data_IF_873649102857
#
_entry.id   IF_873649102857
#
_cell.length_a   1.000
_cell.length_b   1.000
_cell.length_c   1.000
_cell.angle_alpha   90.00
_cell.angle_beta   90.00
_cell.angle_gamma   90.00
#
_symmetry.space_group_name_H-M   'P 1'
#
loop_
_entity.id
_entity.type
_entity.pdbx_description
1 polymer ?
#
# COMPACT_ATOMS: atom_id res chain seq x y z
N UNK A 1 -28.18 -9.09 31.30
CA UNK A 1 -27.27 -8.08 31.16
C UNK A 1 -26.25 -9.20 30.35
N UNK A 2 -26.13 -9.64 29.45
CA UNK A 2 -24.94 -10.47 28.62
C UNK A 2 -23.76 -9.28 28.91
N UNK A 3 -22.44 -9.71 29.54
CA UNK A 3 -21.33 -8.53 29.15
C UNK A 3 -20.96 -9.30 27.47
N UNK A 4 -21.19 -8.61 26.43
CA UNK A 4 -20.37 -8.93 25.20
C UNK A 4 -18.65 -9.20 25.51
N UNK A 5 -18.29 -10.24 25.29
CA UNK A 5 -17.26 -11.10 25.16
C UNK A 5 -15.91 -10.16 24.21
N UNK A 6 -14.94 -9.46 25.52
CA UNK A 6 -14.27 -8.51 24.37
C UNK A 6 -13.42 -9.54 23.48
N UNK A 7 -12.90 -9.19 22.87
CA UNK A 7 -11.58 -10.01 22.10
C UNK A 7 -10.04 -8.50 21.90
N UNK A 8 -9.23 -9.50 22.53
CA UNK A 8 -7.42 -8.74 22.09
C UNK A 8 -7.05 -8.75 20.58
N UNK A 9 -6.73 -7.71 20.02
CA UNK A 9 -6.52 -7.94 18.46
C UNK A 9 -5.49 -6.96 18.75
N UNK A 10 -4.22 -7.53 18.08
CA UNK A 10 -2.85 -6.57 17.73
C UNK A 10 -2.72 -6.63 16.27
N UNK A 11 -2.49 -5.03 16.26
CA UNK A 11 -2.17 -4.42 14.75
C UNK A 11 -0.91 -4.15 14.84
N UNK A 12 -0.06 -5.05 13.99
CA UNK A 12 1.07 -4.20 14.17
C UNK A 12 1.25 -3.50 12.24
N UNK A 13 1.92 -2.39 12.27
CA UNK A 13 2.03 -1.06 11.53
C UNK A 13 3.27 -1.65 10.99
N UNK A 14 4.27 -0.61 9.92
CA UNK A 14 5.50 -0.57 9.52
C UNK A 14 6.43 -0.28 10.93
N UNK A 15 6.34 0.07 11.75
CA UNK A 15 6.95 0.73 12.97
C UNK A 15 6.37 0.96 14.47
N UNK A 16 5.04 0.29 14.78
CA UNK A 16 4.50 0.02 15.41
C UNK A 16 3.19 -1.25 16.08
N UNK A 17 3.74 -2.05 17.23
CA UNK A 17 2.46 -2.72 17.54
C UNK A 17 1.50 -1.96 18.36
N UNK A 18 0.08 -2.13 18.20
CA UNK A 18 -1.11 -1.66 18.67
C UNK A 18 -1.84 -2.76 19.04
N UNK A 19 -2.07 -2.85 20.20
CA UNK A 19 -3.29 -3.66 21.11
C UNK A 19 -4.51 -2.81 21.23
N UNK A 20 -5.70 -3.43 20.68
CA UNK A 20 -7.01 -2.94 21.45
C UNK A 20 -8.04 -4.44 21.32
N UNK A 21 -8.89 -4.09 22.81
CA UNK A 21 -10.40 -4.62 22.84
C UNK A 21 -11.45 -4.75 21.77
N UNK A 22 -11.91 -5.80 20.59
CA UNK A 22 -13.21 -5.40 20.12
C UNK A 22 -14.01 -6.09 20.94
N UNK A 23 -15.08 -5.46 20.22
CA UNK A 23 -16.12 -6.67 20.50
C UNK A 23 -16.59 -7.43 19.45
N UNK A 24 -17.55 -8.62 19.69
CA UNK A 24 -18.29 -9.93 18.54
C UNK A 24 -18.69 -8.35 17.14
N UNK A 25 -19.70 -7.18 17.73
CA UNK A 25 -20.13 -6.31 16.70
C UNK A 25 -19.37 -5.44 16.43
N UNK A 26 -17.58 -5.41 16.20
CA UNK A 26 -17.10 -4.63 15.50
C UNK A 26 -17.07 -4.90 14.27
N UNK A 27 -17.04 -3.75 13.91
CA UNK A 27 -17.21 -3.90 11.95
C UNK A 27 -15.78 -3.47 11.54
N UNK A 28 -15.65 -4.00 10.55
CA UNK A 28 -14.03 -3.83 9.94
C UNK A 28 -13.56 -1.91 9.57
N UNK A 29 -14.52 -1.23 9.72
CA UNK A 29 -14.04 -0.14 9.90
C UNK A 29 -14.25 0.62 11.13
N UNK A 30 -14.92 -0.14 12.12
CA UNK A 30 -14.39 0.36 13.42
C UNK A 30 -13.21 0.05 13.74
N UNK A 31 -12.43 -0.96 13.40
CA UNK A 31 -11.12 -1.20 13.68
C UNK A 31 -10.17 -0.88 13.34
N UNK A 32 -10.66 0.01 12.16
CA UNK A 32 -9.55 0.76 10.73
C UNK A 32 -9.59 1.94 11.29
N UNK A 33 -10.91 2.55 11.33
CA UNK A 33 -10.93 4.32 12.13
C UNK A 33 -10.12 4.22 13.33
N UNK A 34 -9.94 3.22 14.53
CA UNK A 34 -9.33 3.11 15.86
C UNK A 34 -7.68 3.55 15.24
N UNK A 35 -6.95 2.33 14.56
CA UNK A 35 -5.86 2.20 14.19
C UNK A 35 -5.36 3.33 13.39
N UNK A 36 -6.02 4.13 12.50
CA UNK A 36 -5.69 5.66 11.88
C UNK A 36 -5.53 6.46 12.96
N UNK A 37 -6.80 6.62 13.84
CA UNK A 37 -7.10 7.65 14.64
C UNK A 37 -5.80 7.70 15.83
N UNK A 38 -5.18 6.37 15.94
CA UNK A 38 -4.27 6.27 17.23
C UNK A 38 -2.72 6.61 16.52
N UNK A 39 -2.59 6.33 15.02
CA UNK A 39 -1.27 7.03 14.50
C UNK A 39 -1.50 8.20 13.74
N UNK A 40 -2.73 9.03 14.03
CA UNK A 40 -2.94 10.22 13.20
C UNK A 40 -3.18 10.59 11.96
N UNK A 41 -3.04 9.20 11.62
CA UNK A 41 -2.95 8.90 9.53
C UNK A 41 -4.64 9.46 9.37
N UNK A 42 -4.44 10.76 8.43
CA UNK A 42 -5.59 11.27 7.61
C UNK A 42 -6.07 10.32 6.05
N UNK A 43 -4.70 10.31 5.34
CA UNK A 43 -4.59 9.57 4.04
C UNK A 43 -5.37 7.92 3.99
N UNK A 44 -6.48 7.92 4.71
CA UNK A 44 -7.07 6.21 5.11
C UNK A 44 -6.63 5.82 3.50
N UNK A 45 -7.19 5.96 2.46
CA UNK A 45 -7.72 5.80 1.32
C UNK A 45 -6.56 4.85 0.76
N UNK A 46 -5.53 4.91 1.54
CA UNK A 46 -4.24 4.07 0.91
C UNK A 46 -4.14 2.58 1.51
N UNK A 47 -4.62 2.99 2.40
CA UNK A 47 -4.27 1.48 3.71
C UNK A 47 -5.32 0.62 3.91
N UNK A 48 -5.12 -0.47 4.25
CA UNK A 48 -6.07 -1.40 5.01
C UNK A 48 -5.48 -2.40 6.18
N UNK A 49 -6.46 -3.47 6.21
CA UNK A 49 -5.94 -4.25 7.19
C UNK A 49 -5.48 -5.79 6.76
N UNK A 50 -4.48 -6.36 6.56
CA UNK A 50 -4.39 -7.75 6.41
C UNK A 50 -4.86 -8.73 7.30
N UNK A 51 -4.96 -10.13 7.04
CA UNK A 51 -5.05 -11.01 8.36
C UNK A 51 -4.43 -12.17 7.24
N UNK A 52 -4.33 -13.24 7.88
CA UNK A 52 -4.41 -14.56 7.75
C UNK A 52 -5.67 -15.25 8.04
N UNK A 53 -6.53 -16.08 6.98
CA UNK A 53 -7.79 -16.55 6.85
C UNK A 53 -7.15 -17.90 7.45
N UNK A 54 -8.58 -18.67 8.04
CA UNK A 54 -8.67 -20.06 8.22
C UNK A 54 -7.96 -21.03 7.35
N UNK A 55 -7.76 -20.51 6.67
CA UNK A 55 -6.87 -21.37 5.13
C UNK A 55 -5.47 -21.21 4.76
N UNK A 56 -4.98 -20.22 5.55
CA UNK A 56 -3.59 -19.43 5.75
C UNK A 56 -3.39 -18.66 4.43
N UNK A 57 -4.45 -17.95 3.71
CA UNK A 57 -4.18 -17.06 2.32
C UNK A 57 -4.33 -15.72 3.34
N UNK A 58 -3.26 -15.03 3.03
CA UNK A 58 -3.75 -13.30 3.13
C UNK A 58 -4.71 -12.47 2.62
N UNK A 59 -5.38 -12.45 3.62
CA UNK A 59 -6.55 -11.30 2.93
C UNK A 59 -6.71 -9.93 3.37
N UNK A 60 -7.66 -9.50 2.73
CA UNK A 60 -7.75 -7.65 3.34
C UNK A 60 -9.10 -7.87 4.12
N UNK A 61 -9.31 -6.90 4.71
CA UNK A 61 -10.55 -6.84 5.73
C UNK A 61 -11.00 -5.95 4.73
N UNK A 62 -12.42 -6.38 4.71
CA UNK A 62 -13.31 -5.45 4.12
C UNK A 62 -13.78 -4.53 5.24
N UNK A 63 -13.55 -3.04 5.01
CA UNK A 63 -14.25 -1.97 6.21
C UNK A 63 -15.35 -1.93 5.95
N UNK A 64 -15.53 -1.64 4.95
CA UNK A 64 -17.67 -1.40 4.84
C UNK A 64 -18.12 -2.69 3.83
N UNK A 65 -18.87 -3.09 4.16
CA UNK A 65 -20.23 -4.31 3.34
C UNK A 65 -20.54 -3.28 2.09
N UNK A 66 -20.22 -3.91 0.68
CA UNK A 66 -20.15 -3.43 -0.29
C UNK A 66 -20.96 -2.21 -0.60
N UNK A 67 -20.15 -1.04 -0.54
CA UNK A 67 -21.10 -0.07 -1.52
C UNK A 67 -21.49 -0.59 -2.63
N UNK A 68 -22.79 -0.75 -2.63
CA UNK A 68 -23.38 -1.54 -4.11
C UNK A 68 -23.11 -0.46 -5.12
N UNK A 69 -22.39 -0.84 -5.69
CA UNK A 69 -21.94 0.07 -7.13
C UNK A 69 -23.07 0.15 -7.97
N UNK A 70 -23.50 1.69 -7.84
CA UNK A 70 -24.72 1.95 -9.17
C UNK A 70 -25.20 1.02 -9.98
N UNK A 71 -24.23 0.42 -10.10
CA UNK A 71 -24.06 -0.74 -11.23
C UNK A 71 -25.20 -2.23 -10.37
N UNK A 72 -24.46 -2.67 -9.06
CA UNK A 72 -25.17 -3.67 -8.57
C UNK A 72 -26.53 -2.89 -7.93
N UNK A 73 -26.90 -1.66 -7.23
CA UNK A 73 -28.01 -0.98 -6.90
C UNK A 73 -28.82 -1.25 -8.19
N UNK A 74 -28.87 -1.10 -9.61
CA UNK A 74 -29.44 -0.90 -10.85
C UNK A 74 -29.64 -2.13 -10.69
N UNK A 75 -29.27 -3.62 -10.96
CA UNK A 75 -29.16 -4.61 -11.12
C UNK A 75 -30.09 -4.92 -9.77
N UNK A 76 -30.11 -5.19 -8.77
CA UNK A 76 -30.72 -5.53 -7.70
C UNK A 76 -31.79 -5.32 -7.54
N UNK A 77 -32.16 -3.76 -8.19
CA UNK A 77 -33.66 -3.04 -8.26
C UNK A 77 -34.72 -3.89 -10.08
N UNK A 78 -33.66 -4.30 -10.95
CA UNK A 78 -34.16 -4.81 -12.09
C UNK A 78 -34.64 -6.29 -11.25
N UNK A 79 -33.82 -7.07 -10.43
CA UNK A 79 -34.01 -8.36 -10.24
C UNK A 79 -34.92 -8.54 -9.35
N UNK A 80 -34.75 -7.40 -8.09
CA UNK A 80 -36.12 -7.38 -7.22
C UNK A 80 -37.83 -6.70 -7.90
N UNK A 81 -37.32 -5.97 -8.88
CA UNK A 81 -38.38 -5.87 -10.10
C UNK A 81 -39.41 -7.06 -10.87
N UNK A 82 -38.26 -8.10 -11.16
CA UNK A 82 -39.11 -9.07 -12.12
C UNK A 82 -39.60 -10.28 -10.92
N UNK A 83 -38.79 -10.15 -9.71
CA UNK A 83 -39.09 -11.31 -8.69
C UNK A 83 -40.29 -10.55 -8.05
N UNK A 84 -40.58 -9.43 -7.27
CA UNK A 84 -41.79 -8.91 -7.27
C UNK A 84 -42.98 -9.32 -8.07
N UNK A 85 -42.52 -9.37 -9.76
CA UNK A 85 -43.88 -9.67 -10.58
C UNK A 85 -43.86 -10.93 -10.81
N UNK A 86 -43.29 -11.77 -10.20
CA UNK A 86 -43.28 -13.01 -10.59
C UNK A 86 -43.65 -13.73 -9.08
N UNK A 87 -43.66 -13.31 -7.67
CA UNK A 87 -44.07 -13.53 -6.49
C UNK A 87 -44.70 -12.62 -5.81
N UNK A 88 -46.21 -13.06 -5.96
CA UNK A 88 -47.34 -12.28 -4.80
C UNK A 88 -46.61 -11.71 -3.86
N UNK A 89 -47.35 -10.91 -3.36
CA UNK A 89 -47.19 -10.02 -1.91
C UNK A 89 -47.40 -10.31 -0.99
N UNK A 90 -46.08 -10.80 0.00
CA UNK A 90 -45.63 -10.75 1.19
C UNK A 90 -44.48 -11.63 2.01
N UNK A 91 -43.68 -11.41 2.07
CA UNK A 91 -42.91 -11.50 3.43
C UNK A 91 -42.29 -10.48 4.17
N UNK A 92 -41.94 -9.92 5.47
CA UNK A 92 -41.23 -9.13 6.51
C UNK A 92 -39.73 -9.35 6.12
N UNK A 93 -39.44 -8.61 5.54
CA UNK A 93 -38.37 -7.88 5.63
C UNK A 93 -37.57 -7.66 7.16
N UNK A 94 -37.14 -8.57 7.19
CA UNK A 94 -35.80 -8.45 8.41
C UNK A 94 -34.20 -8.80 7.50
N UNK A 95 -33.92 -7.40 7.91
CA UNK A 95 -32.73 -7.44 7.05
C UNK A 95 -31.57 -7.99 7.62
N UNK A 96 -31.11 -9.46 7.00
CA UNK A 96 -30.33 -10.19 7.38
C UNK A 96 -28.88 -9.41 6.71
N UNK A 97 -28.46 -8.73 6.63
CA UNK A 97 -27.91 -7.88 5.80
C UNK A 97 -26.84 -7.12 6.48
N UNK A 98 -26.89 -7.28 7.76
CA UNK A 98 -26.30 -6.18 8.99
C UNK A 98 -24.85 -7.01 9.79
N UNK A 99 -24.74 -8.23 9.29
CA UNK A 99 -24.10 -8.96 9.51
C UNK A 99 -22.62 -9.28 9.27
N UNK A 100 -22.56 -9.11 7.48
CA UNK A 100 -21.40 -9.07 6.98
C UNK A 100 -20.11 -8.29 7.02
N UNK A 101 -20.27 -6.99 7.88
CA UNK A 101 -18.95 -6.22 7.72
C UNK A 101 -18.30 -6.41 9.22
N UNK A 102 -18.58 -7.65 10.16
CA UNK A 102 -18.18 -7.63 11.42
C UNK A 102 -16.65 -8.29 11.05
N UNK A 103 -15.67 -7.97 11.80
CA UNK A 103 -14.31 -9.18 11.82
C UNK A 103 -14.31 -9.84 11.83
N UNK A 104 -15.33 -10.75 12.99
CA UNK A 104 -15.79 -12.37 13.24
C UNK A 104 -16.29 -13.14 12.18
N UNK A 105 -17.30 -12.55 11.01
CA UNK A 105 -17.08 -13.20 9.98
C UNK A 105 -16.64 -13.20 8.66
N UNK A 106 -15.07 -12.73 8.64
CA UNK A 106 -14.37 -12.72 7.67
C UNK A 106 -13.70 -14.21 7.57
N UNK A 107 -14.19 -14.82 8.16
CA UNK A 107 -12.85 -15.78 8.02
C UNK A 107 -11.33 -16.01 8.65
N UNK A 108 -11.60 -14.35 9.61
CA UNK A 108 -9.98 -14.34 10.33
C UNK A 108 -9.76 -15.58 10.99
N UNK A 109 -8.48 -15.97 11.23
CA UNK A 109 -7.74 -17.48 12.00
C UNK A 109 -8.00 -16.81 13.51
N UNK A 110 -8.38 -18.00 13.79
CA UNK A 110 -8.95 -18.05 15.30
C UNK A 110 -7.40 -18.07 16.46
N UNK A 111 -6.94 -17.02 16.67
CA UNK A 111 -5.74 -16.89 17.40
C UNK A 111 -5.93 -15.54 18.54
N UNK A 112 -5.32 -15.84 19.95
CA UNK A 112 -5.57 -14.89 20.94
C UNK A 112 -4.04 -14.37 20.94
N UNK A 113 -4.13 -12.74 20.39
CA UNK A 113 -4.59 -11.72 20.23
C UNK A 113 -5.11 -11.87 18.45
N UNK A 114 -6.00 -11.63 17.87
CA UNK A 114 -5.84 -11.83 16.60
C UNK A 114 -5.14 -10.69 15.62
N UNK A 115 -4.73 -11.31 14.89
CA UNK A 115 -3.41 -10.83 13.92
C UNK A 115 -3.78 -9.85 13.22
N UNK A 116 -3.39 -8.75 12.59
CA UNK A 116 -4.08 -7.59 11.81
C UNK A 116 -2.16 -6.90 11.65
N UNK A 117 -2.18 -6.82 9.99
CA UNK A 117 -0.86 -5.65 9.65
C UNK A 117 -1.53 -4.66 8.66
N UNK A 118 -1.40 -3.59 9.31
CA UNK A 118 -1.74 -2.42 8.69
C UNK A 118 -0.83 -1.98 7.57
N UNK A 119 -1.16 -1.98 6.39
CA UNK A 119 -0.34 -1.99 5.13
C UNK A 119 -1.11 -0.97 4.22
N UNK A 120 -0.32 -0.41 3.43
CA UNK A 120 -0.57 0.42 1.97
C UNK A 120 -0.73 -0.72 0.86
N UNK A 121 -2.52 -0.81 0.50
CA UNK A 121 -3.10 -2.08 0.06
C UNK A 121 -2.93 -0.68 -1.37
N UNK A 122 -3.27 0.40 -1.81
CA UNK A 122 -3.04 1.33 -3.25
C UNK A 122 -1.77 1.96 -2.81
N UNK A 123 -1.08 1.98 -4.13
CA UNK A 123 -0.08 2.88 -4.22
C UNK A 123 -0.47 4.28 -4.84
N UNK A 124 0.26 5.33 -4.56
CA UNK A 124 0.04 6.84 -5.29
C UNK A 124 0.56 6.64 -6.64
N UNK A 125 -0.12 7.36 -8.03
CA UNK A 125 0.58 7.95 -9.01
C UNK A 125 1.99 8.52 -9.23
N UNK A 126 2.19 9.62 -8.09
CA UNK A 126 3.32 10.10 -7.74
C UNK A 126 3.38 10.33 -6.42
N UNK A 127 5.00 9.84 -5.36
CA UNK A 127 4.65 9.83 -4.51
C UNK A 127 4.89 11.49 -3.89
N UNK A 128 5.43 11.81 -5.06
CA UNK A 128 5.96 13.24 -4.45
C UNK A 128 4.61 14.26 -4.07
N UNK A 129 3.50 14.24 -4.88
CA UNK A 129 2.62 14.83 -5.48
C UNK A 129 1.04 14.30 -4.38
N UNK A 130 0.80 13.18 -4.20
CA UNK A 130 0.52 12.72 -2.91
C UNK A 130 0.09 12.49 -1.70
N UNK A 131 1.63 12.21 -1.23
CA UNK A 131 1.83 11.85 -0.35
C UNK A 131 1.84 13.13 0.77
N UNK A 132 0.69 13.33 1.52
CA UNK A 132 0.79 14.45 2.01
C UNK A 132 1.48 14.54 3.32
N UNK A 133 1.34 13.60 4.50
CA UNK A 133 1.67 13.12 5.42
C UNK A 133 3.06 12.79 5.99
N UNK A 134 3.70 13.18 6.92
CA UNK A 134 4.98 12.53 7.68
C UNK A 134 5.02 11.24 8.08
N UNK A 135 3.83 10.63 8.55
CA UNK A 135 3.22 9.77 9.03
C UNK A 135 2.63 8.58 7.79
N UNK A 136 2.29 9.09 6.75
CA UNK A 136 2.00 8.89 5.76
C UNK A 136 2.87 8.23 4.82
N UNK A 137 3.77 9.32 4.69
CA UNK A 137 5.37 8.68 3.64
C UNK A 137 6.40 7.60 4.69
N UNK A 138 6.27 8.17 6.02
CA UNK A 138 6.97 6.80 6.84
C UNK A 138 6.47 5.60 6.20
N UNK A 139 5.33 5.39 6.38
CA UNK A 139 4.62 4.14 6.23
C UNK A 139 5.06 3.55 4.81
N UNK A 140 4.60 3.94 4.10
CA UNK A 140 5.01 3.79 2.35
C UNK A 140 6.74 3.61 2.36
N UNK A 141 7.62 4.24 3.08
CA UNK A 141 8.81 4.17 2.62
C UNK A 141 9.14 2.83 3.42
N UNK A 142 8.45 2.42 4.29
CA UNK A 142 9.49 1.51 5.42
C UNK A 142 8.59 0.06 4.97
N UNK A 143 7.31 0.18 4.06
CA UNK A 143 6.85 -0.98 3.14
C UNK A 143 7.87 -1.26 2.00
N UNK A 144 7.69 -0.29 1.27
CA UNK A 144 8.24 -0.42 -0.11
C UNK A 144 9.82 -0.85 0.29
N UNK A 145 11.00 0.12 1.02
CA UNK A 145 11.75 -0.82 1.93
C UNK A 145 11.88 -2.43 2.07
N UNK A 146 11.22 -2.63 2.87
CA UNK A 146 11.00 -4.20 3.41
C UNK A 146 10.85 -4.58 2.14
N UNK A 147 9.90 -4.43 0.80
CA UNK A 147 9.70 -5.13 -0.30
C UNK A 147 10.98 -5.33 -1.30
N UNK A 148 11.20 -4.33 -1.20
CA UNK A 148 12.57 -4.05 -1.96
C UNK A 148 14.09 -5.30 -0.98
N UNK A 149 14.00 -4.96 -0.13
CA UNK A 149 15.05 -5.99 0.97
C UNK A 149 14.76 -7.49 0.99
N UNK A 150 13.40 -7.58 0.87
CA UNK A 150 12.78 -8.85 1.12
C UNK A 150 12.77 -9.22 -0.90
N UNK A 151 13.28 -8.79 -1.63
CA UNK A 151 13.04 -9.63 -2.86
C UNK A 151 11.69 -9.42 -3.35
N UNK A 152 11.18 -8.98 -2.83
CA UNK A 152 9.33 -9.13 -3.15
C UNK A 152 9.16 -8.27 -4.72
N UNK A 153 9.80 -6.68 -4.45
CA UNK A 153 10.38 -5.62 -5.61
C UNK A 153 11.18 -5.94 -5.98
N UNK A 154 11.57 -6.37 -7.17
CA UNK A 154 13.24 -6.03 -8.11
C UNK A 154 13.98 -4.68 -7.95
N UNK A 155 15.02 -4.94 -7.82
CA UNK A 155 15.84 -3.73 -8.08
C UNK A 155 17.19 -3.85 -8.61
N UNK A 156 17.83 -3.15 -9.17
CA UNK A 156 19.34 -3.54 -10.12
C UNK A 156 19.79 -3.26 -8.76
N UNK A 157 21.30 -3.43 -8.98
CA UNK A 157 22.36 -3.38 -7.68
C UNK A 157 22.52 -1.97 -7.66
N UNK A 158 22.73 -1.19 -8.53
CA UNK A 158 23.05 0.38 -9.02
C UNK A 158 22.13 1.14 -7.93
N UNK A 159 20.74 0.86 -8.34
CA UNK A 159 19.58 1.95 -7.30
C UNK A 159 19.39 1.13 -6.20
N UNK A 160 19.87 -0.26 -5.92
CA UNK A 160 19.85 -0.79 -4.38
C UNK A 160 20.70 -0.26 -3.24
N UNK A 161 22.57 0.06 -3.96
CA UNK A 161 23.35 0.94 -3.02
C UNK A 161 22.88 2.27 -3.08
N UNK A 162 22.41 3.47 -4.13
CA UNK A 162 21.64 4.48 -3.74
C UNK A 162 20.51 4.39 -3.14
N UNK A 163 19.69 3.90 -2.99
CA UNK A 163 18.17 3.45 -1.83
C UNK A 163 18.84 3.34 -0.58
N UNK A 164 19.96 2.46 -0.82
CA UNK A 164 20.46 1.91 1.06
C UNK A 164 20.93 3.33 1.13
N UNK A 165 21.62 4.57 0.87
CA UNK A 165 22.48 5.73 1.08
C UNK A 165 20.95 6.81 1.61
N UNK A 166 19.79 6.37 0.93
CA UNK A 166 19.35 7.56 1.44
C UNK A 166 18.24 6.94 2.69
N UNK A 167 18.48 5.39 2.87
CA UNK A 167 17.90 4.64 3.82
C UNK A 167 18.67 4.70 5.00
N UNK A 168 20.10 5.16 4.95
CA UNK A 168 21.00 5.36 5.96
C UNK A 168 20.91 6.80 6.72
N UNK A 169 20.97 8.02 5.47
CA UNK A 169 20.43 9.13 5.68
C UNK A 169 19.08 9.23 6.45
N UNK A 170 18.06 8.07 6.23
CA UNK A 170 16.83 8.62 7.06
C UNK A 170 17.10 8.07 8.06
N UNK A 171 17.84 7.19 8.51
CA UNK A 171 17.95 6.74 9.97
C UNK A 171 18.70 6.98 10.93
N UNK A 172 19.86 7.59 10.47
CA UNK A 172 20.66 7.88 10.99
C UNK A 172 21.05 9.50 10.83
N UNK A 173 20.30 10.42 10.13
CA UNK A 173 20.76 11.65 9.93
C UNK A 173 22.22 11.66 9.17
N UNK A 174 22.81 13.12 8.99
CA UNK A 174 24.07 13.20 8.84
C UNK A 174 25.21 12.77 8.74
N UNK A 175 26.07 11.96 7.59
CA UNK A 175 27.27 11.48 7.67
C UNK A 175 28.11 12.10 9.07
N UNK A 176 28.61 11.74 10.00
CA UNK A 176 30.01 11.81 10.44
C UNK A 176 31.05 11.45 11.17
N UNK A 177 32.27 11.66 10.20
CA UNK A 177 33.32 11.33 10.97
C UNK A 177 33.67 10.70 12.01
N UNK A 178 33.81 11.29 13.10
CA UNK A 178 33.73 11.24 14.77
C UNK A 178 32.35 10.15 15.31
N UNK A 179 31.49 10.60 14.72
CA UNK A 179 30.37 9.82 15.37
C UNK A 179 30.27 8.17 14.25
N UNK A 180 30.81 8.21 13.33
CA UNK A 180 30.36 6.95 12.51
C UNK A 180 31.41 5.97 12.20
N UNK A 181 32.27 5.28 13.11
CA UNK A 181 33.30 4.37 12.89
C UNK A 181 32.62 3.20 11.78
N UNK A 182 34.16 3.00 11.29
CA UNK A 182 33.86 1.42 10.41
C UNK A 182 33.59 0.79 10.94
N UNK A 183 32.31 0.34 9.90
CA UNK A 183 31.76 -1.05 10.82
C UNK A 183 29.86 -0.91 11.48
N UNK A 184 29.87 0.87 11.39
CA UNK A 184 28.54 1.74 12.08
C UNK A 184 27.06 0.64 11.61
N UNK A 185 27.37 0.61 10.54
CA UNK A 185 26.20 -0.02 9.22
C UNK A 185 26.13 -1.77 9.23
N UNK A 186 26.96 -2.57 10.09
CA UNK A 186 26.90 -3.97 10.98
C UNK A 186 25.96 -4.41 10.66
N UNK A 187 24.88 -3.65 11.71
CA UNK A 187 23.56 -4.30 11.74
C UNK A 187 21.84 -4.04 11.04
N UNK A 188 22.67 -2.94 9.81
CA UNK A 188 21.64 -2.41 9.18
C UNK A 188 21.26 -3.60 7.79
N UNK A 189 20.14 -3.97 7.54
CA UNK A 189 19.87 -4.78 6.47
C UNK A 189 19.47 -3.70 5.69
N UNK A 190 20.70 -3.22 4.67
CA UNK A 190 20.49 -2.98 3.63
C UNK A 190 20.49 -2.94 2.16
N UNK A 191 20.73 -3.62 1.75
CA UNK A 191 20.60 -4.31 0.54
C UNK A 191 19.73 -5.91 0.44
N UNK A 192 18.97 -6.10 -0.87
CA UNK A 192 18.51 -7.23 -1.09
C UNK A 192 19.81 -8.51 -1.39
N UNK A 193 19.33 -9.69 -0.52
CA UNK A 193 20.53 -10.77 -0.58
C UNK A 193 21.28 -11.39 -2.06
N UNK A 194 19.96 -11.11 -2.99
CA UNK A 194 20.66 -11.16 -4.33
C UNK A 194 21.75 -10.23 -4.75
N UNK A 195 21.70 -9.35 -4.58
CA UNK A 195 22.47 -8.20 -5.02
C UNK A 195 23.67 -8.68 -4.35
N UNK A 196 23.69 -8.74 -2.87
CA UNK A 196 24.89 -9.35 -2.16
C UNK A 196 25.75 -10.64 -2.52
N UNK A 197 25.08 -11.58 -3.36
CA UNK A 197 25.37 -12.88 -3.57
C UNK A 197 25.86 -12.91 -5.06
N UNK A 198 25.40 -11.71 -5.76
CA UNK A 198 25.53 -11.48 -7.35
C UNK A 198 26.83 -10.71 -7.24
N UNK A 199 28.02 -10.14 -6.27
CA UNK A 199 28.68 -9.42 -6.52
C UNK A 199 29.82 -9.68 -5.63
N UNK A 200 31.12 -9.98 -5.80
CA UNK A 200 32.33 -10.68 -5.24
C UNK A 200 32.77 -9.33 -4.69
N UNK A 201 31.76 -8.97 -3.37
CA UNK A 201 32.41 -7.68 -2.56
C UNK A 201 32.22 -8.05 -1.10
N UNK A 202 32.73 -7.65 -0.64
CA UNK A 202 33.05 -7.93 1.15
C UNK A 202 32.12 -6.70 1.74
N UNK A 203 31.77 -6.99 2.64
CA UNK A 203 30.16 -6.29 3.90
C UNK A 203 30.92 -4.80 4.18
N UNK A 204 32.05 -4.93 3.86
CA UNK A 204 32.77 -3.42 4.35
C UNK A 204 33.25 -2.95 3.11
N UNK A 205 33.11 -3.65 2.08
CA UNK A 205 33.18 -2.71 0.85
C UNK A 205 32.07 -2.06 0.73
N UNK A 206 30.63 -2.67 0.89
CA UNK A 206 29.75 -2.54 0.38
C UNK A 206 29.35 -1.43 1.50
N UNK A 207 29.89 -1.59 2.68
CA UNK A 207 29.58 -0.21 4.06
C UNK A 207 30.17 0.96 3.42
N UNK A 208 31.54 0.66 2.67
CA UNK A 208 31.91 1.41 2.34
C UNK A 208 31.25 2.37 0.91
N UNK A 209 31.06 1.92 0.02
CA UNK A 209 30.34 2.37 -1.31
C UNK A 209 28.87 2.94 -0.54
N UNK A 210 28.30 2.43 0.02
CA UNK A 210 26.72 3.00 1.01
C UNK A 210 27.45 4.19 1.62
N UNK A 211 28.40 4.42 2.57
CA UNK A 211 28.86 5.39 3.20
C UNK A 211 29.44 6.63 2.57
N UNK A 212 30.28 6.46 1.10
CA UNK A 212 30.44 7.51 0.20
C UNK A 212 29.20 8.07 -0.04
N UNK A 213 27.93 7.42 -1.01
CA UNK A 213 26.83 8.24 -0.77
C UNK A 213 26.09 8.56 -0.06
N UNK A 214 26.15 8.04 1.40
CA UNK A 214 25.30 8.55 2.22
C UNK A 214 25.94 10.16 2.72
N UNK A 215 27.50 10.46 2.70
CA UNK A 215 28.09 11.98 2.57
C UNK A 215 27.51 12.94 1.59
N UNK A 216 27.37 12.28 0.47
CA UNK A 216 26.55 13.45 -0.61
C UNK A 216 25.27 13.89 -0.01
N UNK A 217 24.23 13.06 0.93
CA UNK A 217 23.33 13.75 1.54
C UNK A 217 23.96 14.75 2.68
N UNK A 218 24.33 15.34 3.17
CA UNK A 218 24.44 15.96 4.31
C UNK A 218 23.91 17.32 4.33
N UNK A 219 23.24 17.30 5.04
CA UNK A 219 22.15 18.60 5.23
C UNK A 219 20.44 18.13 4.67
N UNK A 220 20.48 17.21 4.02
CA UNK A 220 19.02 16.18 4.10
C UNK A 220 18.31 15.97 5.11
N UNK A 221 17.00 16.30 5.14
CA UNK A 221 16.05 16.02 6.40
C UNK A 221 15.71 14.55 6.35
N UNK A 222 15.45 13.59 7.35
CA UNK A 222 15.11 12.37 7.42
C UNK A 222 13.87 12.28 6.19
N UNK A 223 12.72 13.01 6.50
CA UNK A 223 11.91 13.07 5.96
C UNK A 223 12.08 13.02 4.01
N UNK A 224 12.54 14.21 4.08
CA UNK A 224 13.13 14.48 2.56
C UNK A 224 13.56 13.17 1.94
N UNK A 225 14.75 12.37 2.82
CA UNK A 225 15.60 11.06 2.67
C UNK A 225 14.35 10.30 2.37
N UNK A 226 13.52 9.91 3.06
CA UNK A 226 12.76 9.18 2.71
C UNK A 226 11.48 9.50 1.68
N UNK A 227 11.55 10.35 1.21
CA UNK A 227 10.54 10.62 -0.53
C UNK A 227 11.60 10.56 -0.95
N UNK A 228 13.12 10.80 -1.55
CA UNK A 228 13.87 10.92 -2.62
C UNK A 228 14.14 9.31 -2.49
N UNK A 229 13.85 8.65 -1.60
CA UNK A 229 14.26 6.55 -1.62
C UNK A 229 12.44 6.46 -2.22
N UNK A 230 11.25 6.98 -1.97
CA UNK A 230 10.33 6.54 -2.70
C UNK A 230 10.11 6.70 -4.46
N UNK A 231 10.43 8.28 -4.33
CA UNK A 231 10.98 9.21 -6.05
C UNK A 231 11.36 8.31 -6.45
N UNK A 232 12.45 7.56 -6.35
CA UNK A 232 13.42 6.80 -6.88
C UNK A 232 12.85 4.81 -7.13
N UNK A 233 11.89 4.63 -5.78
CA UNK A 233 11.94 3.29 -5.95
C UNK A 233 10.35 3.18 -6.83
N UNK A 234 9.16 4.17 -6.84
CA UNK A 234 8.29 4.15 -7.55
C UNK A 234 8.64 3.74 -9.18
N UNK A 235 9.73 4.05 -9.81
CA UNK A 235 10.00 4.45 -10.90
C UNK A 235 10.40 2.62 -11.36
N UNK A 236 10.64 1.72 -9.93
CA UNK A 236 11.19 0.50 -10.54
C UNK A 236 9.87 -0.78 -11.00
N UNK A 237 9.80 -1.41 -11.97
CA UNK A 237 9.14 -2.00 -13.02
C UNK A 237 7.89 -2.81 -11.52
N UNK A 238 8.13 -3.86 -10.77
CA UNK A 238 7.09 -4.06 -9.81
C UNK A 238 6.94 -3.44 -8.65
N UNK A 239 6.88 -2.00 -8.77
CA UNK A 239 7.02 -1.27 -8.03
C UNK A 239 5.28 -0.83 -7.56
N UNK A 240 4.06 -1.44 -6.67
CA UNK A 240 2.74 -1.00 -6.52
C UNK A 240 2.23 -2.32 -7.48
N UNK A 241 2.53 -3.05 -7.68
CA UNK A 241 2.46 -3.82 -8.71
C UNK A 241 1.56 -5.42 -8.03
N UNK A 242 0.29 -5.53 -7.99
CA UNK A 242 -0.21 -6.92 -7.61
C UNK A 242 -0.17 -7.93 -8.82
N UNK A 243 0.65 -8.97 -8.59
CA UNK A 243 0.62 -9.86 -9.42
C UNK A 243 -0.80 -11.21 -9.36
N UNK A 244 -1.32 -11.79 -10.06
CA UNK A 244 -1.78 -12.84 -9.92
C UNK A 244 -1.92 -13.97 -11.26
N UNK A 245 -1.87 -15.12 -11.16
CA UNK A 245 -1.75 -16.19 -11.72
C UNK A 245 -3.12 -16.32 -12.50
N UNK A 246 -3.02 -16.17 -13.91
CA UNK A 246 -3.92 -16.72 -15.13
C UNK A 246 -3.90 -17.56 -16.14
N UNK A 247 -4.75 -18.17 -16.57
CA UNK A 247 -4.78 -18.23 -18.09
C UNK A 247 -5.45 -17.77 -18.89
N UNK A 248 -4.86 -17.90 -20.05
CA UNK A 248 -5.41 -17.24 -21.78
C UNK A 248 -6.63 -18.05 -21.81
N UNK A 249 -7.57 -18.12 -23.10
CA UNK A 249 -8.27 -18.48 -23.55
C UNK A 249 -7.81 -19.93 -24.06
N UNK A 250 -6.60 -19.96 -24.62
CA UNK A 250 -5.41 -21.23 -25.18
C UNK A 250 -4.66 -21.89 -23.76
N UNK A 251 -5.49 -21.47 -22.52
CA UNK A 251 -4.29 -22.46 -21.59
C UNK A 251 -3.10 -21.91 -21.13
N UNK A 252 -2.43 -20.78 -21.71
CA UNK A 252 -1.13 -20.70 -21.63
C UNK A 252 -1.21 -19.65 -20.06
N UNK A 253 -0.50 -20.13 -19.32
CA UNK A 253 -0.08 -19.45 -18.09
C UNK A 253 0.93 -18.25 -18.25
N UNK A 254 0.23 -17.16 -17.56
CA UNK A 254 -0.06 -15.73 -17.45
C UNK A 254 0.59 -15.04 -16.24
N UNK A 255 0.95 -13.52 -15.83
CA UNK A 255 0.67 -13.30 -15.06
C UNK A 255 -0.35 -11.99 -15.24
N UNK A 256 -1.16 -11.54 -14.43
CA UNK A 256 -2.10 -10.17 -14.46
C UNK A 256 -1.32 -9.45 -13.38
N UNK A 257 -0.77 -7.79 -13.87
CA UNK A 257 -0.16 -7.06 -12.82
C UNK A 257 -2.18 -6.11 -12.67
N UNK A 258 -1.89 -5.56 -11.21
CA UNK A 258 -3.27 -4.69 -11.15
C UNK A 258 -2.38 -3.76 -10.69
N UNK A 259 -2.26 -2.47 -11.23
CA UNK A 259 -1.91 -1.08 -10.32
C UNK A 259 -2.49 0.16 -9.80
N UNK A 260 -1.98 1.23 -9.89
CA UNK A 260 -2.29 2.41 -9.93
C UNK A 260 -2.63 2.89 -11.32
N UNK A 261 -2.12 2.87 -11.99
CA UNK A 261 -2.22 3.21 -13.85
C UNK A 261 -3.14 2.15 -14.55
N UNK A 262 -3.05 0.87 -14.47
CA UNK A 262 -4.09 0.29 -15.11
C UNK A 262 -3.76 -1.25 -14.95
N UNK A 263 -4.35 -2.30 -16.20
CA UNK A 263 -4.00 -3.54 -15.75
C UNK A 263 -3.09 -3.88 -16.94
N UNK A 264 -2.15 -4.75 -16.20
CA UNK A 264 -0.66 -5.22 -17.29
C UNK A 264 -1.00 -6.65 -17.38
N UNK A 265 -0.48 -7.35 -18.14
CA UNK A 265 -0.18 -9.09 -18.74
C UNK A 265 0.95 -9.21 -19.11
N UNK A 266 1.29 -9.83 -18.38
CA UNK A 266 3.02 -10.40 -18.42
C UNK A 266 3.50 -12.03 -18.57
N UNK A 267 4.17 -12.42 -19.55
CA UNK A 267 4.77 -13.63 -19.59
C UNK A 267 5.15 -14.53 -18.19
N UNK A 268 5.09 -16.07 -18.18
CA UNK A 268 5.22 -16.46 -17.09
C UNK A 268 6.36 -16.47 -16.08
N UNK A 269 7.42 -16.08 -17.08
CA UNK A 269 8.88 -16.13 -16.74
C UNK A 269 9.50 -14.52 -16.76
N UNK A 270 8.87 -14.08 -17.07
CA UNK A 270 8.84 -12.04 -17.08
C UNK A 270 8.19 -11.41 -16.31
N UNK A 271 7.94 -10.69 -14.97
CA UNK A 271 7.35 -9.99 -14.46
C UNK A 271 8.12 -8.68 -14.48
N UNK A 272 9.28 -8.21 -15.17
CA UNK A 272 9.21 -6.72 -14.95
C UNK A 272 8.37 -6.17 -16.55
N UNK A 273 8.57 -6.49 -17.72
CA UNK A 273 8.20 -6.32 -18.83
C UNK A 273 6.80 -6.68 -19.37
N UNK A 274 5.96 -5.79 -18.90
CA UNK A 274 4.04 -6.36 -19.92
C UNK A 274 4.53 -6.49 -21.23
N UNK A 275 3.47 -7.36 -21.76
CA UNK A 275 3.66 -7.90 -23.37
C UNK A 275 1.84 -7.12 -23.41
N UNK A 276 1.00 -6.47 -23.03
CA UNK A 276 -0.08 -5.87 -23.01
C UNK A 276 -0.39 -5.25 -21.80
N UNK A 277 -0.93 -3.83 -22.20
CA UNK A 277 -1.44 -2.97 -20.93
C UNK A 277 -2.54 -2.03 -21.34
N UNK A 278 -3.70 -2.70 -20.42
CA UNK A 278 -5.04 -1.55 -20.32
C UNK A 278 -5.02 -0.85 -19.19
N UNK A 279 -4.61 0.71 -19.86
CA UNK A 279 -5.07 1.89 -18.59
C UNK A 279 -6.24 2.11 -18.16
N UNK A 280 -6.33 2.46 -17.34
CA UNK A 280 -7.52 2.72 -16.32
C UNK A 280 -8.67 3.66 -17.25
N UNK A 281 -8.31 4.46 -17.96
CA UNK A 281 -9.06 5.29 -19.10
C UNK A 281 -9.16 4.31 -20.05
N UNK A 282 -8.83 3.29 -20.48
CA UNK A 282 -9.42 2.66 -21.38
C UNK A 282 -10.57 1.48 -21.24
N UNK A 283 -10.81 1.28 -19.71
CA UNK A 283 -11.53 0.49 -19.43
C UNK A 283 -13.11 1.01 -18.46
N UNK A 284 -13.92 0.23 -19.92
CA UNK A 284 -15.28 0.77 -19.36
C UNK A 284 -16.12 -0.37 -18.29
N UNK A 285 -15.78 -1.96 -17.98
CA UNK A 285 -16.47 -2.50 -17.51
C UNK A 285 -15.25 -3.59 -16.79
N UNK A 286 -15.47 -4.16 -15.64
CA UNK A 286 -15.06 -5.28 -15.26
C UNK A 286 -16.06 -6.42 -14.42
N UNK A 287 -15.61 -7.75 -14.69
CA UNK A 287 -16.79 -8.57 -14.28
C UNK A 287 -16.04 -10.37 -14.62
N UNK A 288 -16.29 -10.72 -13.88
CA UNK A 288 -16.42 -12.28 -13.65
C UNK A 288 -17.62 -13.39 -13.44
N UNK A 289 -17.29 -14.23 -13.81
CA UNK A 289 -18.37 -15.34 -13.37
C UNK A 289 -17.49 -16.66 -13.24
N UNK A 290 -17.84 -17.03 -12.14
CA UNK A 290 -16.81 -18.29 -11.50
C UNK A 290 -15.42 -17.82 -11.81
N UNK A 291 -14.84 -18.89 -12.43
CA UNK A 291 -13.09 -18.47 -12.85
C UNK A 291 -12.96 -17.37 -13.91
N UNK A 292 -13.85 -17.54 -14.82
CA UNK A 292 -13.57 -16.69 -16.08
C UNK A 292 -13.77 -14.77 -15.56
N UNK A 293 -13.09 -14.20 -16.14
CA UNK A 293 -12.73 -12.73 -15.86
C UNK A 293 -12.60 -11.98 -17.15
N UNK A 294 -13.60 -10.92 -17.17
CA UNK A 294 -13.68 -10.20 -18.76
C UNK A 294 -13.66 -8.63 -18.59
N UNK A 295 -12.46 -8.03 -19.39
CA UNK A 295 -12.21 -6.47 -19.21
C UNK A 295 -13.35 -6.35 -20.65
N UNK A 296 -14.06 -5.11 -20.32
CA UNK A 296 -14.47 -4.71 -21.58
C UNK A 296 -13.86 -3.25 -21.62
N UNK A 297 -13.47 -2.99 -22.93
CA UNK A 297 -12.68 -1.38 -23.74
C UNK A 297 -13.82 -0.72 -23.28
N UNK A 298 -13.20 0.54 -23.66
CA UNK A 298 -14.17 1.56 -23.85
C UNK A 298 -14.87 1.33 -25.40
N UNK A 299 -13.52 1.25 -25.67
CA UNK A 299 -13.87 1.02 -27.35
C UNK A 299 -14.74 -0.46 -27.91
N UNK A 300 -15.59 0.58 -28.07
CA UNK A 300 -17.40 -0.58 -28.46
C UNK A 300 -16.92 -2.04 -29.79
N UNK A 301 -15.64 -1.41 -30.75
CA UNK A 301 -15.44 -1.98 -31.59
C UNK A 301 -14.44 -3.41 -31.15
N UNK A 302 -13.27 -2.74 -29.98
CA UNK A 302 -12.16 -3.82 -29.29
C UNK A 302 -13.38 -4.82 -28.90
N UNK A 303 -12.33 -6.02 -28.85
CA UNK A 303 -12.83 -7.15 -28.57
C UNK A 303 -13.10 -6.99 -27.01
N UNK A 304 -13.98 -8.45 -26.24
CA UNK A 304 -13.66 -8.04 -24.93
C UNK A 304 -12.33 -8.95 -24.42
N UNK A 305 -11.25 -8.68 -23.51
CA UNK A 305 -10.46 -9.21 -23.19
C UNK A 305 -10.84 -10.40 -21.95
N UNK A 306 -10.29 -11.65 -21.96
CA UNK A 306 -10.54 -12.73 -20.82
C UNK A 306 -10.01 -13.44 -20.95
N UNK A 307 -9.76 -13.89 -19.33
CA UNK A 307 -8.59 -14.58 -18.71
C UNK A 307 -9.38 -15.51 -17.67
N UNK A 308 -8.76 -16.66 -17.22
CA UNK A 308 -9.35 -17.29 -15.92
C UNK A 308 -8.46 -17.74 -14.93
N UNK A 309 -8.66 -17.73 -13.79
CA UNK A 309 -7.87 -17.75 -12.53
C UNK A 309 -8.37 -18.93 -11.90
N UNK A 310 -7.42 -19.67 -11.26
CA UNK A 310 -7.76 -21.15 -10.72
C UNK A 310 -8.79 -20.88 -9.45
N UNK A 311 -8.70 -19.74 -8.98
CA UNK A 311 -9.81 -19.99 -7.81
C UNK A 311 -10.64 -18.60 -7.71
N UNK A 312 -12.29 -18.54 -7.15
CA UNK A 312 -13.03 -17.72 -7.59
C UNK A 312 -12.65 -16.33 -6.74
N UNK A 313 -12.08 -17.01 -5.64
CA UNK A 313 -11.33 -15.73 -4.38
C UNK A 313 -10.33 -14.85 -5.38
N UNK A 314 -9.68 -15.75 -6.01
CA UNK A 314 -8.85 -14.97 -6.62
C UNK A 314 -9.55 -13.89 -7.78
N UNK A 315 -10.67 -14.21 -8.40
CA UNK A 315 -10.97 -13.40 -9.06
C UNK A 315 -11.87 -12.23 -8.21
N UNK A 316 -13.02 -12.42 -7.03
CA UNK A 316 -12.82 -11.24 -5.95
C UNK A 316 -11.68 -10.25 -5.76
N UNK A 317 -10.76 -10.61 -5.62
CA UNK A 317 -9.26 -10.15 -4.93
C UNK A 317 -9.34 -9.33 -6.35
N UNK A 318 -8.78 -9.67 -7.65
CA UNK A 318 -8.51 -8.83 -8.02
C UNK A 318 -9.84 -7.54 -8.83
N UNK A 319 -10.58 -8.16 -8.95
CA UNK A 319 -12.10 -7.14 -8.90
C UNK A 319 -11.88 -6.16 -8.00
N UNK A 320 -11.79 -6.40 -6.72
CA UNK A 320 -11.63 -5.37 -5.72
C UNK A 320 -10.43 -4.39 -5.69
N UNK A 321 -9.49 -5.48 -5.80
CA UNK A 321 -8.04 -4.32 -6.82
C UNK A 321 -8.47 -3.35 -7.80
N UNK A 322 -8.88 -4.00 -8.47
CA UNK A 322 -9.28 -3.18 -9.72
C UNK A 322 -10.46 -1.49 -9.55
N UNK A 323 -11.02 -1.93 -8.82
CA UNK A 323 -12.68 -1.23 -8.44
C UNK A 323 -11.89 0.01 -7.45
N UNK A 324 -10.94 -0.49 -6.52
CA UNK A 324 -9.84 0.71 -5.90
C UNK A 324 -9.24 1.41 -6.51
N UNK A 325 -7.99 0.69 -7.15
CA UNK A 325 -7.24 1.71 -8.09
C UNK A 325 -7.91 2.42 -8.98
N UNK A 326 -8.94 1.82 -9.25
CA UNK A 326 -9.95 2.73 -10.93
C UNK A 326 -10.99 4.12 -10.09
N UNK A 327 -11.47 3.84 -8.85
CA UNK A 327 -11.84 4.87 -8.18
C UNK A 327 -10.54 5.53 -7.48
N UNK A 328 -9.37 5.53 -7.23
CA UNK A 328 -8.64 6.20 -6.95
C UNK A 328 -8.42 7.15 -8.09
N UNK A 329 -7.63 6.37 -9.24
CA UNK A 329 -7.34 7.08 -10.57
C UNK A 329 -8.41 7.92 -10.80
N UNK A 330 -9.86 7.80 -10.99
CA UNK A 330 -10.81 9.00 -11.29
C UNK A 330 -10.68 10.01 -9.90
N UNK A 331 -10.54 9.74 -8.82
CA UNK A 331 -10.33 11.41 -8.33
C UNK A 331 -8.73 12.05 -8.42
N UNK A 332 -7.55 11.41 -9.00
CA UNK A 332 -6.61 12.30 -9.14
C UNK A 332 -6.77 12.82 -10.61
N UNK A 333 -7.74 12.46 -11.42
CA UNK A 333 -8.13 13.32 -12.08
C UNK A 333 -9.48 14.69 -12.13
N UNK A 334 -9.89 14.94 -10.80
CA UNK A 334 -10.97 15.94 -10.38
C UNK A 334 -9.91 16.88 -9.33
N UNK A 335 -10.28 17.62 -9.20
CA UNK A 335 -9.92 18.60 -8.07
C UNK A 335 -9.60 17.82 -6.77
N UNK A 336 -9.04 18.42 -5.88
CA UNK A 336 -8.91 18.26 -4.69
C UNK A 336 -9.69 18.78 -3.82
N UNK A 337 -10.63 18.05 -3.34
CA UNK A 337 -11.70 17.83 -2.40
C UNK A 337 -11.42 18.68 -1.19
N UNK A 338 -11.76 19.73 -0.23
CA UNK A 338 -12.11 20.60 0.55
C UNK A 338 -10.58 19.96 1.51
N UNK A 339 -11.32 18.99 2.10
CA UNK A 339 -10.11 18.02 3.52
C UNK A 339 -8.49 17.79 2.85
N UNK A 340 -8.84 17.76 1.61
CA UNK A 340 -7.17 17.13 0.98
C UNK A 340 -6.56 18.59 0.86
N UNK A 341 -7.19 19.68 0.63
CA UNK A 341 -6.80 21.09 0.11
C UNK A 341 -6.24 21.45 2.02
N UNK A 342 -7.15 21.37 2.94
CA UNK A 342 -6.68 21.59 4.21
C UNK A 342 -6.14 20.40 4.39
N UNK A 343 -5.63 19.30 4.19
CA UNK A 343 -4.36 18.86 4.79
C UNK A 343 -3.05 19.33 4.24
N UNK A 344 -2.95 19.46 2.94
CA UNK A 344 -1.74 19.92 2.38
C UNK A 344 -1.39 20.98 2.99
N UNK A 345 -2.61 22.08 2.84
CA UNK A 345 -2.13 23.39 3.87
C UNK A 345 -1.40 23.07 5.08
N UNK A 346 -2.16 22.50 5.91
CA UNK A 346 -1.34 22.08 7.05
C UNK A 346 -0.39 21.64 7.31
N UNK A 347 0.43 20.44 6.16
CA UNK A 347 1.57 19.92 6.16
C UNK A 347 2.45 20.89 5.45
N UNK A 348 2.09 21.90 4.74
CA UNK A 348 2.80 23.01 3.94
C UNK A 348 3.82 24.44 5.10
N UNK A 349 2.68 24.21 6.48
CA UNK A 349 2.58 25.04 7.14
C UNK A 349 3.59 24.36 8.16
N UNK A 350 3.30 23.12 8.35
CA UNK A 350 4.44 22.20 9.65
C UNK A 350 5.30 22.11 9.25
N UNK A 351 5.76 21.69 7.56
CA UNK A 351 7.04 21.86 6.98
C UNK A 351 8.00 22.86 7.26
N UNK A 352 7.40 24.07 7.22
CA UNK A 352 7.94 25.43 7.11
C UNK A 352 7.98 25.76 8.14
N UNK A 353 7.50 25.30 9.80
CA UNK A 353 7.78 25.67 10.65
C UNK A 353 8.72 25.04 11.21
N UNK A 354 8.94 23.87 10.85
CA UNK A 354 10.15 22.77 11.21
C UNK A 354 11.69 23.34 10.41
N UNK A 355 11.32 23.61 9.16
CA UNK A 355 12.31 24.17 8.85
C UNK A 355 13.00 25.64 9.14
N UNK A 356 11.95 26.70 9.91
CA UNK A 356 12.33 27.78 11.05
C UNK A 356 13.47 27.63 11.40
N UNK A 357 12.50 26.25 12.37
CA UNK A 357 12.95 25.88 13.86
C UNK A 357 14.75 25.23 13.87
N UNK A 358 14.23 24.63 12.76
CA UNK A 358 16.28 23.88 12.16
C UNK A 358 17.34 24.59 11.76
N UNK A 359 16.87 26.00 11.23
CA UNK A 359 17.72 26.98 10.57
C UNK A 359 18.12 27.92 12.38
N UNK A 360 16.93 28.12 12.79
CA UNK A 360 17.81 28.98 14.16
C UNK A 360 18.40 27.71 14.92
N UNK A 361 18.40 26.47 15.19
CA UNK A 361 18.68 25.67 15.91
C UNK A 361 20.26 25.99 15.42
N UNK A 362 20.51 25.83 14.13
CA UNK A 362 21.62 25.43 13.45
C UNK A 362 22.99 26.77 13.46
N UNK A 363 22.07 28.06 13.78
CA UNK A 363 22.78 29.29 13.69
C UNK A 363 23.37 29.33 15.10
N UNK A 364 22.58 29.04 16.23
CA UNK A 364 22.93 28.54 17.47
C UNK A 364 24.35 28.28 17.50
N UNK A 365 23.82 26.76 16.54
CA UNK A 365 25.30 25.85 17.14
C UNK A 365 26.38 26.09 16.36
N UNK A 366 26.20 26.87 14.94
CA UNK A 366 27.48 27.67 14.67
C UNK A 366 27.84 28.86 15.11
N UNK A 367 26.87 29.49 16.20
CA UNK A 367 26.96 30.86 16.94
C UNK A 367 28.43 30.17 18.33
N UNK A 368 27.66 29.15 18.71
CA UNK A 368 28.65 28.45 19.75
C UNK A 368 29.49 27.97 19.12
N UNK A 369 29.77 27.23 18.08
CA UNK A 369 31.11 26.76 17.75
C UNK A 369 31.85 27.96 17.15
N UNK A 370 31.57 28.65 17.28
CA UNK A 370 32.18 30.65 16.58
C UNK A 370 33.21 30.81 18.21
N UNK A 371 32.12 30.47 19.34
CA UNK A 371 31.89 31.53 20.54
C UNK A 371 33.71 30.26 21.54
N UNK A 372 33.67 28.68 21.12
CA UNK A 372 34.65 27.90 21.61
C UNK A 372 36.02 27.62 21.01
N UNK A 373 35.55 28.46 19.66
CA UNK A 373 37.14 28.37 18.95
C UNK A 373 37.72 30.07 19.11
N UNK A 374 37.17 31.08 19.71
CA UNK A 374 37.23 32.23 20.29
C UNK A 374 38.37 32.16 21.89
#
# INVERSE_FOLDING_TARGET
MCCAAKMNVRVTTMDAELEFAIQQTTTGKQLFDQVVKTIGLREVWFFGLQYTDTKGDLTWIKLYKKPESAIARVVKKEVKKKVRKLRGYSDSDTDDDEFDGLVMNQEVKKETPLQFKFRAKFYPEDVAEELIQDITLRLFYLQVKNGILTDEIYCPPETSVLLASYAVQARHGDYQKGNHPAGFLSNDRLLPQRVVDQHKMSKEEWDNSITNWWQEHRGMLREDAMMEYLKIAQDLEMYGVNYFEIRNKKGTDLWLGVDALGLNIYEKDDKLTPKIGFPWSEIRNISFNDKKFIIKPIDKKAPDFVFFANRVKINKRILALCMGNHELYMRRRKPDTIDVQQMKAQARDEKMAKQQQREKLQLEIAARERAEKK
#
